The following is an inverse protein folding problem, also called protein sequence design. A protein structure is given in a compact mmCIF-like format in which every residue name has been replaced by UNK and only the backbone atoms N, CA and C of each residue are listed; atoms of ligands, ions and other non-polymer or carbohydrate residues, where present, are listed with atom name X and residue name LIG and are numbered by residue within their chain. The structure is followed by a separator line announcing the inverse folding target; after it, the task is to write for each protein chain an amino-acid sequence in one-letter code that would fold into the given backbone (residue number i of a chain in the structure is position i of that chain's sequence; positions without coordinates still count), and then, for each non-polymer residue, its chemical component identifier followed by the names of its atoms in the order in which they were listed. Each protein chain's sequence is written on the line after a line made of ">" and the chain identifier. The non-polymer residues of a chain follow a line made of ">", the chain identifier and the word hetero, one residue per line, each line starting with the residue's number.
data_IF_265406867994
#
_entry.id   IF_265406867994
#
_cell.length_a   1.000
_cell.length_b   1.000
_cell.length_c   1.000
_cell.angle_alpha   90.00
_cell.angle_beta   90.00
_cell.angle_gamma   90.00
#
_symmetry.space_group_name_H-M   'P 1'
#
loop_
_entity.id
_entity.type
_entity.pdbx_description
1 polymer ?
#
# COMPACT_ATOMS: atom_id res chain seq x y z
N UNK A 1 -11.54 13.80 21.24
CA UNK A 1 -11.78 12.47 21.09
C UNK A 1 -10.94 11.09 22.06
N UNK A 2 -11.67 10.14 22.20
CA UNK A 2 -11.76 8.93 23.22
C UNK A 2 -11.12 8.00 22.29
N UNK A 3 -10.06 8.04 21.82
CA UNK A 3 -9.67 6.80 20.57
C UNK A 3 -8.27 6.58 21.54
N UNK A 4 -7.45 5.45 20.69
CA UNK A 4 -6.03 4.73 21.49
C UNK A 4 -4.84 6.05 21.14
N UNK A 5 -5.02 6.73 20.26
CA UNK A 5 -4.17 8.28 20.50
C UNK A 5 -4.77 9.13 21.84
N UNK A 6 -3.03 9.41 22.44
CA UNK A 6 -3.30 10.40 24.09
C UNK A 6 -3.23 11.94 23.37
N UNK A 7 -3.04 12.21 22.21
CA UNK A 7 -2.69 13.63 21.74
C UNK A 7 -4.18 14.00 20.72
N UNK A 8 -4.29 15.18 21.03
CA UNK A 8 -5.32 15.79 20.17
C UNK A 8 -4.46 16.63 18.90
N UNK A 9 -5.40 16.68 17.58
CA UNK A 9 -4.60 17.18 16.50
C UNK A 9 -4.26 19.43 16.50
N UNK A 10 -5.23 19.76 17.75
CA UNK A 10 -4.41 21.24 17.98
C UNK A 10 -3.30 21.17 18.85
N UNK A 11 -2.78 20.23 19.77
CA UNK A 11 -1.52 20.19 20.55
C UNK A 11 -0.45 19.35 19.09
N UNK A 12 -1.09 19.19 18.27
CA UNK A 12 -0.41 18.21 17.34
C UNK A 12 0.58 19.83 16.02
N UNK A 13 -0.82 20.80 16.10
CA UNK A 13 -0.26 22.05 15.02
C UNK A 13 -0.02 22.93 15.93
N UNK A 14 -0.07 23.14 17.21
CA UNK A 14 0.94 24.06 17.84
C UNK A 14 2.41 23.45 17.89
N UNK A 15 2.31 21.77 18.27
CA UNK A 15 4.02 21.60 18.27
C UNK A 15 4.84 21.71 16.60
N UNK A 16 4.18 21.74 15.62
CA UNK A 16 4.63 21.87 14.22
C UNK A 16 4.30 23.25 13.96
N UNK A 17 3.98 24.27 14.39
CA UNK A 17 3.86 25.44 14.29
C UNK A 17 5.22 26.55 14.88
N UNK A 18 5.12 25.75 15.90
CA UNK A 18 6.52 26.18 17.35
C UNK A 18 7.79 25.72 16.90
N UNK A 19 8.01 24.62 15.71
CA UNK A 19 9.30 23.86 15.05
C UNK A 19 9.71 25.59 14.42
N UNK A 20 8.33 25.82 13.37
CA UNK A 20 8.71 26.16 12.04
C UNK A 20 9.14 28.06 12.33
N UNK A 21 8.61 28.41 13.50
CA UNK A 21 8.87 29.84 13.83
C UNK A 21 10.14 29.51 14.75
N UNK A 22 10.51 28.54 15.48
CA UNK A 22 11.29 28.71 15.55
C UNK A 22 13.13 28.80 14.77
N UNK A 23 12.80 28.12 13.71
CA UNK A 23 13.39 27.81 12.76
C UNK A 23 13.76 28.52 11.96
N UNK A 24 12.35 29.77 11.73
CA UNK A 24 12.39 31.29 10.88
C UNK A 24 13.21 32.34 11.47
N UNK A 25 13.43 32.22 13.33
CA UNK A 25 14.07 32.93 13.96
C UNK A 25 15.85 33.03 14.09
N UNK A 26 15.70 31.34 13.54
CA UNK A 26 17.64 31.25 12.83
C UNK A 26 17.96 31.81 11.62
N UNK A 27 16.82 32.47 10.61
CA UNK A 27 17.28 33.06 9.43
C UNK A 27 17.18 31.76 8.39
N UNK A 28 16.52 30.73 8.31
CA UNK A 28 16.54 30.36 7.59
C UNK A 28 15.35 30.50 6.16
N UNK A 29 15.19 30.61 4.73
CA UNK A 29 14.41 30.71 3.92
C UNK A 29 12.97 30.31 4.24
N UNK A 30 12.98 29.18 4.61
CA UNK A 30 11.87 28.07 4.45
C UNK A 30 11.85 27.21 5.76
N UNK A 31 10.65 26.76 6.00
CA UNK A 31 10.74 25.42 7.26
C UNK A 31 9.75 24.49 6.87
N UNK A 32 9.25 23.78 6.84
CA UNK A 32 8.33 22.94 6.83
C UNK A 32 8.02 21.68 8.18
N UNK A 33 7.55 21.74 8.67
CA UNK A 33 7.22 20.60 10.13
C UNK A 33 6.18 19.70 9.92
N UNK A 34 6.43 18.37 10.20
CA UNK A 34 5.85 17.22 10.62
C UNK A 34 5.04 16.69 11.32
N UNK A 35 4.22 16.72 12.60
CA UNK A 35 4.10 15.76 14.08
C UNK A 35 3.13 15.08 13.22
N UNK A 36 3.32 13.68 13.94
CA UNK A 36 2.79 12.63 13.99
C UNK A 36 2.32 11.98 15.42
N UNK A 37 0.85 11.46 15.65
CA UNK A 37 1.13 11.23 17.00
C UNK A 37 0.34 9.88 16.51
N UNK A 38 0.10 8.81 17.17
CA UNK A 38 -0.74 7.71 17.11
C UNK A 38 -0.77 6.37 18.16
N UNK A 39 -1.55 5.75 18.52
CA UNK A 39 -1.95 4.72 19.50
C UNK A 39 -2.74 3.33 19.01
N UNK A 40 -2.50 2.13 19.25
CA UNK A 40 -3.30 0.77 19.02
C UNK A 40 -3.05 0.27 19.99
N UNK A 41 -3.94 -0.98 19.65
CA UNK A 41 -3.92 -2.32 20.44
C UNK A 41 -3.98 -3.31 19.50
N UNK A 42 -2.97 -4.12 19.39
CA UNK A 42 -2.93 -5.50 18.82
C UNK A 42 -2.62 -7.04 19.64
N UNK A 43 -3.66 -8.02 19.04
CA UNK A 43 -3.76 -9.03 20.16
C UNK A 43 -3.70 -10.20 19.01
N UNK A 44 -2.74 -11.24 19.34
CA UNK A 44 -2.54 -12.33 18.57
C UNK A 44 -3.04 -13.64 20.16
N UNK A 45 -3.87 -14.22 18.95
CA UNK A 45 -3.78 -15.70 19.56
C UNK A 45 -3.52 -16.55 19.27
N UNK A 46 -2.83 -17.87 20.04
CA UNK A 46 -2.57 -19.20 19.00
C UNK A 46 -2.55 -19.86 20.17
N UNK A 47 -3.71 -21.56 19.64
CA UNK A 47 -4.31 -22.30 20.91
C UNK A 47 -4.48 -21.95 21.49
N UNK A 48 -5.82 -21.56 21.44
CA UNK A 48 -6.78 -20.53 22.21
C UNK A 48 -6.52 -19.38 23.92
N UNK A 49 -4.83 -18.87 23.74
CA UNK A 49 -4.88 -18.22 24.02
C UNK A 49 -3.95 -17.23 23.55
N UNK A 50 -3.74 -15.95 24.48
CA UNK A 50 -3.25 -14.61 24.26
C UNK A 50 -1.98 -14.97 23.81
N UNK A 51 -1.08 -15.20 22.80
CA UNK A 51 0.25 -15.28 22.51
C UNK A 51 0.70 -14.00 22.87
N UNK A 52 0.02 -12.73 22.56
CA UNK A 52 0.30 -10.90 23.04
C UNK A 52 -0.98 -10.02 22.51
N UNK A 53 -0.45 -9.07 23.79
CA UNK A 53 -1.75 -7.92 23.61
C UNK A 53 -0.38 -6.75 23.80
N UNK A 54 -0.62 -6.42 23.32
CA UNK A 54 0.42 -4.79 22.64
C UNK A 54 -0.33 -3.81 22.77
N UNK A 55 -0.43 -3.20 23.63
CA UNK A 55 -1.14 -1.64 23.37
C UNK A 55 0.51 -0.32 23.33
N UNK A 56 0.47 -0.07 22.40
CA UNK A 56 1.35 1.02 21.57
C UNK A 56 0.84 2.38 21.83
N UNK A 57 1.73 3.41 21.79
CA UNK A 57 1.75 4.94 21.19
C UNK A 57 2.62 5.47 20.66
N UNK A 58 3.06 6.15 20.32
CA UNK A 58 4.04 6.97 19.73
C UNK A 58 3.40 8.54 18.81
N UNK A 59 4.98 9.22 19.07
CA UNK A 59 5.07 10.49 18.56
C UNK A 59 6.02 10.69 18.07
N UNK A 60 6.06 12.36 16.94
CA UNK A 60 7.38 12.50 16.04
C UNK A 60 6.96 13.67 15.55
N UNK A 61 7.99 14.14 15.80
CA UNK A 61 8.30 15.78 14.74
C UNK A 61 9.58 15.64 14.30
N UNK A 62 9.55 15.89 12.96
CA UNK A 62 10.12 16.01 12.04
C UNK A 62 10.44 17.33 11.27
N UNK A 63 11.61 17.97 10.83
CA UNK A 63 11.59 19.31 10.44
C UNK A 63 12.65 19.59 9.55
N UNK A 64 12.07 19.79 8.24
CA UNK A 64 12.79 20.04 6.91
C UNK A 64 13.03 21.83 6.90
N UNK A 65 14.41 22.06 6.83
CA UNK A 65 14.36 23.69 6.75
C UNK A 65 15.21 23.92 5.58
N UNK A 66 15.08 24.77 4.81
CA UNK A 66 15.59 25.28 3.76
C UNK A 66 16.35 26.64 3.49
N UNK A 67 17.97 26.68 3.40
CA UNK A 67 18.73 28.17 3.63
C UNK A 67 19.76 27.89 2.11
N UNK A 68 19.78 29.29 1.31
CA UNK A 68 20.53 29.67 0.57
C UNK A 68 20.61 27.96 -0.09
N UNK A 69 19.28 27.49 -0.98
CA UNK A 69 19.16 26.42 -1.41
C UNK A 69 19.49 24.65 -0.80
N UNK A 70 20.41 25.04 0.55
CA UNK A 70 20.36 23.84 0.37
C UNK A 70 19.24 23.68 1.84
N UNK A 71 18.96 22.19 1.77
CA UNK A 71 18.08 21.25 3.03
C UNK A 71 19.03 21.03 3.50
N UNK A 72 18.28 20.93 5.42
CA UNK A 72 18.34 20.39 6.10
C UNK A 72 17.39 19.47 7.09
N UNK A 73 17.47 18.49 7.67
CA UNK A 73 16.30 17.49 8.46
C UNK A 73 16.96 16.67 9.57
N UNK A 74 15.58 17.20 10.73
CA UNK A 74 16.33 16.44 11.48
C UNK A 74 15.02 16.23 12.55
N UNK A 75 15.20 15.09 13.32
CA UNK A 75 13.46 14.59 13.78
C UNK A 75 13.90 14.06 15.63
N UNK A 76 12.74 14.33 16.18
CA UNK A 76 12.67 13.42 17.46
C UNK A 76 11.22 12.94 17.94
N UNK A 77 11.22 12.37 19.02
CA UNK A 77 10.18 12.03 19.52
C UNK A 77 9.68 12.48 20.60
N UNK A 78 10.20 13.24 21.22
CA UNK A 78 9.96 14.51 22.47
C UNK A 78 9.42 15.70 22.05
N UNK A 79 8.31 15.74 21.90
CA UNK A 79 7.47 17.34 21.56
C UNK A 79 7.50 18.50 22.67
N UNK A 80 8.19 18.46 23.60
CA UNK A 80 9.32 19.16 24.41
C UNK A 80 9.59 20.72 23.85
N UNK A 81 9.87 21.90 24.48
CA UNK A 81 10.79 22.58 24.08
C UNK A 81 12.29 23.03 23.40
N UNK A 82 12.43 21.86 24.82
CA UNK A 82 13.80 21.76 24.67
C UNK A 82 14.57 20.81 23.61
N UNK A 83 13.65 19.68 22.89
CA UNK A 83 13.48 18.96 22.09
C UNK A 83 13.35 19.70 20.84
N UNK A 84 12.66 20.40 20.94
CA UNK A 84 11.99 20.67 19.44
C UNK A 84 13.22 21.85 19.06
N UNK A 85 13.99 22.87 20.04
CA UNK A 85 15.19 23.61 19.82
C UNK A 85 15.95 22.74 19.16
N UNK A 86 16.12 21.74 19.95
CA UNK A 86 17.13 20.91 19.43
C UNK A 86 17.37 20.55 18.26
N UNK A 87 16.48 20.04 17.82
CA UNK A 87 16.04 19.49 16.01
C UNK A 87 16.06 20.72 15.09
N UNK A 88 16.04 21.82 15.64
CA UNK A 88 15.36 23.15 14.74
C UNK A 88 17.33 23.48 14.36
N UNK A 89 18.21 23.59 15.57
CA UNK A 89 19.49 23.92 15.45
C UNK A 89 20.29 22.53 14.67
N UNK A 90 19.76 21.13 15.00
CA UNK A 90 20.53 20.35 14.14
C UNK A 90 20.03 20.31 12.32
N UNK A 91 18.62 20.54 12.38
CA UNK A 91 18.35 20.31 11.13
C UNK A 91 19.02 22.05 10.11
N UNK A 92 19.20 23.29 10.88
CA UNK A 92 20.01 24.05 10.52
C UNK A 92 21.45 24.15 10.44
N UNK A 93 21.90 23.19 11.57
CA UNK A 93 23.60 22.72 10.87
C UNK A 93 23.57 22.05 9.91
N UNK A 94 22.65 20.80 9.61
CA UNK A 94 23.06 19.95 8.44
C UNK A 94 22.50 20.88 6.82
N UNK A 95 21.83 21.35 7.08
CA UNK A 95 21.28 22.62 5.81
C UNK A 95 22.79 23.30 5.75
N UNK A 96 24.17 23.48 6.46
CA UNK A 96 25.05 24.13 6.43
C UNK A 96 26.03 23.29 5.59
N UNK A 97 26.12 21.97 5.79
CA UNK A 97 27.30 20.96 5.28
C UNK A 97 26.43 20.28 4.03
N UNK A 98 25.03 20.65 3.45
CA UNK A 98 25.09 19.74 2.40
C UNK A 98 25.25 20.80 0.38
N UNK A 99 24.91 20.51 -0.27
CA UNK A 99 25.42 20.40 -1.55
C UNK A 99 24.49 21.53 -1.94
N UNK A 100 24.06 22.77 -2.39
CA UNK A 100 22.95 23.68 -2.96
C UNK A 100 22.16 22.47 -3.85
N UNK A 101 20.81 22.74 -4.33
CA UNK A 101 20.07 22.22 -5.02
C UNK A 101 18.93 22.94 -4.99
N UNK A 102 19.25 24.01 -6.36
CA UNK A 102 18.33 25.04 -7.10
C UNK A 102 16.61 24.67 -6.97
N UNK A 103 16.63 23.26 -6.85
CA UNK A 103 15.01 22.81 -7.21
C UNK A 103 14.66 22.54 -5.38
N UNK A 104 15.43 22.84 -4.48
CA UNK A 104 14.82 22.33 -3.14
C UNK A 104 13.93 23.47 -2.88
N UNK A 105 12.87 23.38 -1.72
CA UNK A 105 12.37 24.41 -0.94
C UNK A 105 10.88 23.89 -1.11
N UNK A 106 9.83 25.14 -0.54
CA UNK A 106 8.78 24.98 -0.03
C UNK A 106 8.21 24.30 -1.26
N UNK A 107 6.58 23.84 -1.05
CA UNK A 107 5.58 24.15 -2.55
C UNK A 107 5.00 24.94 -2.73
N UNK A 108 5.11 25.26 -4.10
CA UNK A 108 4.31 26.54 -4.46
C UNK A 108 2.77 27.35 -3.83
N UNK A 109 3.03 28.04 -3.56
CA UNK A 109 1.91 28.22 -2.49
C UNK A 109 0.31 28.73 -3.17
N UNK A 110 0.23 28.45 -4.29
CA UNK A 110 -0.99 28.63 -5.01
C UNK A 110 -1.67 26.74 -5.12
N UNK A 111 -0.37 25.63 -4.68
CA UNK A 111 -0.83 24.23 -5.06
C UNK A 111 -0.98 23.81 -3.68
N UNK A 112 -0.98 24.61 -2.50
CA UNK A 112 -1.50 24.44 -0.91
C UNK A 112 -2.60 24.06 -0.55
N UNK A 113 -2.81 23.32 -0.05
CA UNK A 113 -4.28 22.90 0.33
C UNK A 113 -5.10 23.52 1.36
N UNK A 114 -5.43 25.02 1.17
CA UNK A 114 -5.77 26.24 2.07
C UNK A 114 -6.64 25.16 2.72
N UNK A 115 -7.74 25.14 2.08
CA UNK A 115 -9.63 24.79 1.84
C UNK A 115 -9.96 23.47 1.81
N UNK A 116 -9.12 23.24 0.81
CA UNK A 116 -9.12 21.53 0.42
C UNK A 116 -10.00 21.38 1.06
N UNK A 117 -10.69 19.81 0.26
CA UNK A 117 -11.61 19.05 1.14
C UNK A 117 -10.38 18.32 1.66
N UNK A 118 -10.68 17.78 2.98
CA UNK A 118 -10.31 16.10 4.07
C UNK A 118 -11.28 15.33 3.70
N UNK A 119 -11.01 14.29 3.37
CA UNK A 119 -11.90 12.86 3.07
C UNK A 119 -12.07 12.65 4.37
N UNK A 120 -12.72 11.16 4.29
CA UNK A 120 -13.58 10.73 5.91
C UNK A 120 -12.36 9.78 6.27
N UNK A 121 -11.31 9.88 7.40
CA UNK A 121 -10.81 8.80 7.26
C UNK A 121 -10.69 8.27 8.75
N UNK A 122 -11.80 8.99 9.62
CA UNK A 122 -11.08 8.82 10.85
C UNK A 122 -12.87 8.32 11.46
N UNK A 123 -12.87 6.80 11.51
CA UNK A 123 -13.84 5.84 12.53
C UNK A 123 -13.60 5.97 13.85
N UNK A 124 -14.09 6.04 15.08
CA UNK A 124 -14.06 5.63 16.55
C UNK A 124 -14.06 4.35 15.96
N UNK A 125 -13.35 3.36 16.66
CA UNK A 125 -14.06 1.68 16.57
C UNK A 125 -14.90 1.33 18.14
N UNK A 126 -14.91 2.04 18.85
CA UNK A 126 -15.82 1.87 20.21
C UNK A 126 -14.98 0.35 20.96
N UNK A 127 -13.97 -0.19 20.21
CA UNK A 127 -13.45 -1.35 20.79
C UNK A 127 -12.80 -0.89 21.78
N UNK A 128 -12.94 -1.85 23.41
CA UNK A 128 -11.61 -1.72 24.01
C UNK A 128 -10.74 -3.00 24.07
N UNK A 129 -9.95 -3.17 24.63
CA UNK A 129 -8.95 -4.26 24.42
C UNK A 129 -9.73 -5.57 24.99
N UNK A 130 -10.75 -5.72 25.68
CA UNK A 130 -11.49 -6.97 26.02
C UNK A 130 -12.28 -7.42 24.95
N UNK A 131 -12.36 -6.18 23.88
CA UNK A 131 -13.58 -7.32 23.12
C UNK A 131 -13.13 -7.27 21.86
N UNK A 132 -11.26 -6.32 21.75
CA UNK A 132 -10.80 -6.77 20.66
C UNK A 132 -10.14 -8.25 20.79
N UNK A 133 -9.90 -8.57 22.71
CA UNK A 133 -9.52 -10.10 22.63
C UNK A 133 -10.44 -11.35 22.47
N UNK A 134 -11.79 -10.92 22.73
CA UNK A 134 -13.19 -11.85 22.75
C UNK A 134 -12.83 -12.03 20.79
N UNK A 135 -13.02 -11.27 20.46
CA UNK A 135 -13.12 -11.15 18.65
C UNK A 135 -11.64 -12.18 18.22
N UNK A 136 -10.83 -12.04 19.26
CA UNK A 136 -9.46 -12.49 18.82
C UNK A 136 -9.53 -14.30 18.79
N UNK A 137 -10.25 -14.39 20.14
CA UNK A 137 -10.36 -15.95 20.20
C UNK A 137 -11.35 -16.54 19.21
N UNK A 138 -12.48 -15.61 19.27
CA UNK A 138 -13.59 -15.99 18.25
C UNK A 138 -12.99 -16.38 17.17
N UNK A 139 -12.09 -15.78 16.31
CA UNK A 139 -11.44 -15.70 15.22
C UNK A 139 -10.21 -17.44 15.12
N UNK A 140 -10.02 -17.21 16.26
CA UNK A 140 -8.93 -18.04 16.79
C UNK A 140 -9.75 -19.71 16.32
N UNK A 141 -10.89 -19.68 17.61
CA UNK A 141 -11.64 -20.86 17.11
C UNK A 141 -12.73 -21.28 16.19
N UNK A 142 -12.90 -20.39 15.83
CA UNK A 142 -13.92 -20.67 14.20
C UNK A 142 -12.95 -20.71 13.10
N UNK A 143 -11.17 -20.44 13.44
CA UNK A 143 -10.27 -20.88 12.23
C UNK A 143 -10.03 -22.57 12.96
N UNK A 144 -9.87 -23.33 13.90
CA UNK A 144 -9.58 -24.43 14.64
C UNK A 144 -10.68 -25.01 14.26
N UNK A 145 -12.24 -24.76 14.43
CA UNK A 145 -13.30 -25.64 14.13
C UNK A 145 -13.62 -25.55 12.50
N UNK A 146 -13.35 -24.42 11.97
CA UNK A 146 -13.05 -24.32 10.32
C UNK A 146 -11.80 -25.59 9.91
N UNK A 147 -10.69 -25.59 10.53
CA UNK A 147 -9.29 -26.65 10.15
C UNK A 147 -10.07 -28.25 10.55
N UNK A 148 -10.47 -28.15 11.85
CA UNK A 148 -11.35 -29.59 12.42
C UNK A 148 -12.20 -30.02 10.77
N UNK A 149 -13.07 -29.45 10.36
CA UNK A 149 -14.07 -30.00 9.70
C UNK A 149 -13.31 -30.26 8.00
N UNK A 150 -11.85 -29.78 7.95
CA UNK A 150 -11.26 -29.57 6.32
C UNK A 150 -10.67 -31.45 6.65
N UNK A 151 -10.45 -31.60 4.86
CA UNK A 151 -10.44 -32.77 4.74
C UNK A 151 -9.00 -32.54 4.76
N UNK A 152 -8.05 -33.77 5.43
CA UNK A 152 -6.24 -34.13 5.86
C UNK A 152 -6.53 -33.23 7.08
N UNK A 153 -5.06 -33.30 7.37
CA UNK A 153 -4.16 -32.48 8.57
C UNK A 153 -4.28 -30.83 8.25
N UNK A 154 -5.01 -30.44 8.91
CA UNK A 154 -5.29 -29.13 8.92
C UNK A 154 -5.33 -28.47 10.25
N UNK A 155 -4.47 -27.05 10.85
CA UNK A 155 -4.19 -26.71 12.00
C UNK A 155 -4.75 -25.13 12.10
N UNK A 156 -5.28 -24.53 13.32
CA UNK A 156 -5.10 -23.12 13.15
C UNK A 156 -3.70 -22.75 13.25
N UNK A 157 -3.56 -21.61 13.01
CA UNK A 157 -1.87 -20.46 12.73
C UNK A 157 -2.13 -19.94 13.78
N UNK A 158 -1.45 -18.73 14.05
CA UNK A 158 -1.89 -17.47 15.00
C UNK A 158 -2.65 -16.77 13.41
N UNK A 159 -3.78 -16.00 14.61
CA UNK A 159 -4.62 -15.17 14.25
C UNK A 159 -4.27 -13.80 14.75
N UNK A 160 -4.63 -12.59 14.48
CA UNK A 160 -4.59 -11.57 15.10
C UNK A 160 -5.75 -10.30 14.79
N UNK A 161 -5.88 -9.16 15.92
CA UNK A 161 -7.17 -8.39 15.44
C UNK A 161 -6.24 -7.22 16.16
N UNK A 162 -6.32 -6.45 15.47
CA UNK A 162 -5.75 -4.88 15.85
C UNK A 162 -6.75 -3.78 15.48
N UNK A 163 -6.72 -3.02 15.79
CA UNK A 163 -7.38 -1.47 15.99
C UNK A 163 -6.02 -0.60 16.28
N UNK A 164 -5.78 0.48 15.70
CA UNK A 164 -5.21 2.16 15.49
C UNK A 164 -6.00 2.93 15.37
N UNK A 165 -5.46 4.46 16.11
CA UNK A 165 -5.52 5.87 15.78
C UNK A 165 -4.41 6.20 15.37
N UNK A 166 -4.17 7.69 14.41
CA UNK A 166 -3.23 8.12 13.99
C UNK A 166 -3.70 9.33 13.44
N UNK A 167 -2.84 10.56 13.94
CA UNK A 167 -2.53 12.00 13.85
C UNK A 167 -2.02 12.43 13.19
N UNK A 168 -1.51 13.47 12.05
CA UNK A 168 -1.01 13.77 11.86
C UNK A 168 -1.29 15.89 11.36
N UNK A 169 -0.55 16.54 11.81
CA UNK A 169 -0.68 17.98 11.49
C UNK A 169 0.77 18.12 10.88
N UNK A 170 1.11 19.12 9.73
CA UNK A 170 1.95 19.74 9.34
C UNK A 170 1.69 21.56 9.39
N UNK A 171 2.69 22.40 9.58
CA UNK A 171 2.81 23.35 9.42
C UNK A 171 4.42 23.66 8.68
N UNK A 172 3.98 24.87 7.72
CA UNK A 172 5.51 25.70 7.15
C UNK A 172 5.10 26.83 7.50
N UNK A 173 6.43 27.59 6.81
CA UNK A 173 6.75 29.05 7.16
C UNK A 173 5.84 29.75 6.05
N UNK A 174 5.16 29.25 5.12
CA UNK A 174 4.40 29.59 3.70
C UNK A 174 2.86 29.90 4.80
N UNK A 175 2.96 29.90 6.18
CA UNK A 175 1.82 29.68 6.82
C UNK A 175 0.58 28.62 6.81
N UNK A 176 0.72 27.72 6.10
CA UNK A 176 0.14 26.54 6.18
C UNK A 176 0.26 25.73 7.31
N UNK A 177 -0.91 25.46 7.88
CA UNK A 177 -1.05 24.36 9.18
C UNK A 177 -2.73 23.75 9.02
N UNK A 178 -1.97 22.72 9.23
CA UNK A 178 -3.26 21.41 8.97
C UNK A 178 -2.90 20.20 9.86
N UNK A 179 -4.28 19.65 10.08
CA UNK A 179 -4.39 17.86 10.61
C UNK A 179 -4.88 17.34 10.27
N UNK A 180 -4.52 15.86 10.57
CA UNK A 180 -5.70 14.85 9.65
C UNK A 180 -5.55 13.68 10.91
N UNK A 181 -6.79 12.99 11.01
CA UNK A 181 -7.06 12.17 11.61
C UNK A 181 -7.47 10.56 10.96
N UNK A 182 -7.07 9.79 11.25
CA UNK A 182 -7.11 8.34 10.28
C UNK A 182 -7.23 7.36 11.81
N UNK A 183 -8.04 6.33 11.23
CA UNK A 183 -8.32 5.13 11.81
C UNK A 183 -7.73 3.92 10.83
N UNK A 184 -7.26 2.67 11.22
CA UNK A 184 -6.69 1.48 10.86
C UNK A 184 -7.19 0.52 11.59
N UNK A 185 -8.20 -0.71 11.00
CA UNK A 185 -8.82 -1.82 11.39
C UNK A 185 -8.40 -3.18 10.99
N UNK A 186 -7.71 -4.26 11.48
CA UNK A 186 -7.07 -5.47 10.83
C UNK A 186 -7.98 -6.71 11.30
N UNK A 187 -8.30 -7.70 10.49
CA UNK A 187 -8.32 -8.82 11.50
C UNK A 187 -7.52 -9.44 10.45
N UNK A 188 -6.92 -11.08 10.66
CA UNK A 188 -6.04 -12.01 10.16
C UNK A 188 -6.16 -13.10 10.15
N UNK A 189 -6.53 -14.39 9.89
CA UNK A 189 -6.07 -15.35 10.42
C UNK A 189 -5.46 -16.57 9.56
N UNK A 190 -4.58 -17.56 10.04
CA UNK A 190 -3.79 -18.16 9.65
C UNK A 190 -4.48 -19.83 9.11
N UNK A 191 -3.69 -20.24 8.24
CA UNK A 191 -4.27 -22.32 8.53
C UNK A 191 -2.95 -22.52 7.94
N UNK A 192 -2.45 -23.76 8.86
CA UNK A 192 -1.60 -24.46 8.48
C UNK A 192 -2.35 -26.13 7.99
N UNK A 193 -1.98 -26.27 6.44
CA UNK A 193 -2.42 -27.59 6.24
C UNK A 193 -1.16 -28.65 5.79
N UNK A 194 -0.86 -30.00 6.23
CA UNK A 194 0.09 -30.69 5.74
C UNK A 194 0.13 -31.21 4.76
N UNK A 195 1.45 -31.51 3.92
CA UNK A 195 1.55 -31.67 3.21
C UNK A 195 1.99 -33.09 2.63
N UNK A 196 1.09 -34.18 2.15
CA UNK A 196 1.88 -35.61 2.30
C UNK A 196 3.02 -35.64 1.61
N UNK A 197 3.53 -34.93 0.70
CA UNK A 197 4.13 -35.11 0.07
C UNK A 197 5.74 -33.99 -0.31
N UNK A 198 5.20 -32.61 0.95
CA UNK A 198 6.15 -31.48 0.78
C UNK A 198 5.77 -31.29 2.41
N UNK A 199 6.64 -29.80 2.74
CA UNK A 199 6.48 -29.26 3.51
C UNK A 199 4.92 -28.21 3.74
N UNK A 200 4.36 -28.71 5.03
CA UNK A 200 3.18 -27.97 5.11
C UNK A 200 2.97 -26.86 4.81
N UNK A 201 1.84 -26.19 3.74
CA UNK A 201 1.44 -25.07 3.15
C UNK A 201 0.83 -24.47 4.26
N UNK A 202 1.44 -22.93 4.49
CA UNK A 202 0.74 -21.89 5.12
C UNK A 202 0.04 -20.90 3.91
N UNK A 203 -1.12 -20.80 4.65
CA UNK A 203 -1.78 -19.74 4.01
C UNK A 203 -2.45 -18.71 5.21
N UNK A 204 -3.55 -17.51 4.51
CA UNK A 204 -3.91 -16.53 5.22
C UNK A 204 -4.80 -15.87 4.54
N UNK A 205 -5.60 -15.74 5.54
CA UNK A 205 -7.14 -14.57 5.13
C UNK A 205 -6.81 -13.05 6.01
N UNK A 206 -6.98 -12.20 5.40
CA UNK A 206 -6.99 -11.09 6.26
C UNK A 206 -8.19 -10.27 5.89
N UNK A 207 -8.62 -9.12 6.73
CA UNK A 207 -9.16 -7.94 6.38
C UNK A 207 -8.66 -6.71 7.27
N UNK A 208 -8.61 -5.50 6.02
CA UNK A 208 -8.39 -3.72 6.64
C UNK A 208 -9.15 -3.23 6.34
N UNK A 209 -9.68 -2.19 7.24
CA UNK A 209 -10.69 -1.03 6.77
C UNK A 209 -10.32 0.15 7.80
N UNK A 210 -10.54 1.51 7.26
CA UNK A 210 -10.74 2.72 8.18
C UNK A 210 -11.85 2.55 9.18
N UNK A 211 -13.21 1.38 8.87
CA UNK A 211 -14.49 1.52 9.98
C UNK A 211 -14.08 0.44 10.47
N UNK A 212 -14.17 0.00 11.62
CA UNK A 212 -14.43 -1.40 12.47
C UNK A 212 -15.36 -2.31 12.07
N UNK A 213 -16.35 -1.88 11.77
CA UNK A 213 -17.42 -2.43 11.21
C UNK A 213 -17.53 -3.23 9.93
N UNK A 214 -16.83 -2.03 9.48
CA UNK A 214 -16.24 -2.68 7.41
C UNK A 214 -15.46 -3.87 7.41
N UNK A 215 -15.10 -4.31 8.81
CA UNK A 215 -13.51 -5.68 8.75
C UNK A 215 -14.49 -7.30 8.23
N UNK A 216 -15.80 -6.81 8.06
CA UNK A 216 -16.61 -8.23 8.14
C UNK A 216 -16.80 -9.29 9.16
N UNK A 217 -17.42 -10.01 8.92
CA UNK A 217 -17.47 -10.98 10.26
C UNK A 217 -15.86 -12.13 10.13
N UNK A 218 -15.74 -12.65 11.06
CA UNK A 218 -14.68 -12.97 11.45
C UNK A 218 -14.56 -14.62 10.99
N UNK A 219 -15.82 -15.28 10.58
CA UNK A 219 -15.96 -16.57 10.28
C UNK A 219 -15.64 -16.31 8.96
N UNK A 220 -15.61 -15.63 7.89
CA UNK A 220 -15.60 -15.18 6.83
C UNK A 220 -13.83 -15.50 6.47
N UNK A 221 -13.04 -15.00 7.52
CA UNK A 221 -11.47 -14.92 7.30
C UNK A 221 -10.98 -16.02 7.59
N UNK A 222 -11.70 -16.99 8.78
CA UNK A 222 -11.39 -18.24 9.44
C UNK A 222 -11.69 -19.29 8.30
N UNK A 223 -13.08 -19.10 7.84
CA UNK A 223 -12.88 -19.98 6.30
C UNK A 223 -11.67 -20.18 5.33
N UNK A 224 -11.92 -18.54 4.49
CA UNK A 224 -10.61 -18.25 3.73
C UNK A 224 -9.59 -18.85 3.80
N UNK A 225 -9.17 -18.58 5.26
CA UNK A 225 -7.41 -19.34 5.56
C UNK A 225 -7.25 -20.71 5.14
N UNK A 226 -8.84 -21.25 6.05
CA UNK A 226 -8.46 -22.50 6.34
C UNK A 226 -8.81 -23.54 4.37
N UNK A 227 -9.78 -22.73 3.63
CA UNK A 227 -9.74 -23.38 2.17
C UNK A 227 -8.62 -23.19 1.44
N UNK A 228 -8.19 -22.17 1.38
CA UNK A 228 -6.85 -21.82 0.82
C UNK A 228 -5.58 -22.38 1.26
N UNK A 229 -5.71 -22.62 2.65
CA UNK A 229 -4.67 -23.70 3.01
C UNK A 229 -4.84 -25.15 2.08
N UNK A 230 -5.86 -25.67 2.09
CA UNK A 230 -6.61 -27.19 1.70
C UNK A 230 -6.18 -26.81 -0.04
N UNK A 231 -6.62 -25.68 -0.33
CA UNK A 231 -6.78 -25.76 -1.75
C UNK A 231 -5.21 -26.40 -2.39
N UNK A 232 -4.05 -25.49 -1.90
CA UNK A 232 -3.04 -25.65 -2.45
C UNK A 232 -1.85 -26.52 -1.71
N UNK A 233 -2.76 -28.26 -0.77
CA UNK A 233 -1.93 -29.17 -0.85
C UNK A 233 -1.39 -30.21 -2.43
N UNK A 234 -0.62 -31.14 -1.68
CA UNK A 234 -0.14 -31.45 -3.42
C UNK A 234 0.49 -30.83 -4.49
N UNK A 235 1.04 -29.77 -3.93
CA UNK A 235 1.61 -28.60 -5.08
C UNK A 235 2.93 -29.45 -5.78
N UNK A 236 2.93 -29.13 -7.01
CA UNK A 236 4.16 -29.82 -7.89
C UNK A 236 4.44 -28.46 -8.63
N UNK A 237 5.56 -28.73 -8.91
CA UNK A 237 6.54 -27.84 -10.05
C UNK A 237 5.61 -28.25 -11.54
N UNK A 238 6.20 -27.75 -12.42
CA UNK A 238 5.74 -27.86 -13.65
C UNK A 238 6.33 -27.28 -15.06
N UNK A 239 6.87 -28.38 -16.01
CA UNK A 239 7.21 -27.90 -17.18
C UNK A 239 7.56 -26.45 -17.25
N UNK A 240 9.11 -25.76 -17.44
CA UNK A 240 9.16 -24.09 -17.88
C UNK A 240 7.97 -24.56 -19.80
N UNK A 241 7.31 -22.70 -19.71
CA UNK A 241 6.58 -23.12 -20.84
C UNK A 241 6.08 -21.54 -20.99
N UNK A 242 5.24 -21.16 -22.11
CA UNK A 242 4.69 -19.85 -22.07
C UNK A 242 2.84 -20.71 -22.04
N UNK A 243 2.57 -19.53 -21.47
CA UNK A 243 0.88 -19.30 -21.03
C UNK A 243 0.34 -18.26 -20.54
N UNK A 244 -0.95 -18.29 -21.07
CA UNK A 244 -2.01 -17.08 -19.61
C UNK A 244 -1.57 -17.10 -18.28
N UNK A 245 -1.35 -15.68 -17.53
CA UNK A 245 -1.28 -16.33 -16.27
C UNK A 245 -2.03 -15.28 -15.55
N UNK A 246 -3.33 -15.78 -15.27
CA UNK A 246 -4.04 -15.13 -14.27
C UNK A 246 -3.48 -14.84 -12.66
N UNK A 247 -3.18 -13.33 -12.64
CA UNK A 247 -2.94 -12.94 -11.14
C UNK A 247 -4.23 -12.69 -9.95
N UNK A 248 -4.56 -13.29 -9.29
CA UNK A 248 -5.83 -13.06 -8.38
C UNK A 248 -5.96 -11.70 -7.33
N UNK A 249 -7.15 -11.23 -7.52
CA UNK A 249 -7.25 -9.99 -7.15
C UNK A 249 -5.98 -9.52 -5.74
N UNK A 250 -6.15 -10.27 -4.69
CA UNK A 250 -5.30 -10.09 -4.11
C UNK A 250 -3.90 -9.60 -4.25
N UNK A 251 -3.14 -10.43 -5.22
CA UNK A 251 -2.05 -10.26 -6.36
C UNK A 251 -1.64 -9.41 -6.70
N UNK A 252 -3.13 -9.06 -7.80
CA UNK A 252 -3.13 -7.80 -8.91
C UNK A 252 -2.25 -6.53 -8.44
N UNK A 253 -2.50 -6.35 -7.30
CA UNK A 253 -1.79 -4.94 -6.58
C UNK A 253 -0.69 -4.51 -6.97
N UNK A 254 0.38 -5.91 -6.62
CA UNK A 254 2.27 -6.11 -6.85
C UNK A 254 2.28 -5.35 -7.96
N UNK A 255 1.79 -6.30 -9.29
CA UNK A 255 1.77 -5.47 -10.91
C UNK A 255 1.48 -3.52 -10.98
N UNK A 256 0.24 -3.70 -9.94
CA UNK A 256 0.07 -1.73 -10.54
C UNK A 256 1.09 -0.90 -9.24
N UNK A 257 1.75 -1.57 -8.40
CA UNK A 257 3.00 -0.76 -8.12
C UNK A 257 4.04 -1.18 -8.35
N UNK A 258 4.92 -2.15 -9.43
CA UNK A 258 5.55 -2.05 -9.76
C UNK A 258 5.69 -1.37 -10.93
N UNK A 259 4.48 -0.93 -11.67
CA UNK A 259 4.16 0.29 -13.01
C UNK A 259 4.61 1.18 -12.22
N UNK A 260 3.51 1.65 -11.38
CA UNK A 260 3.49 3.13 -10.65
C UNK A 260 5.18 3.43 -10.20
N UNK A 261 5.80 2.79 -9.42
CA UNK A 261 6.83 2.85 -9.10
C UNK A 261 7.70 3.76 -10.30
N UNK A 262 7.41 3.15 -11.49
CA UNK A 262 8.34 3.78 -12.83
C UNK A 262 7.79 4.89 -13.45
N UNK A 263 6.27 5.52 -12.30
CA UNK A 263 6.23 6.87 -13.14
C UNK A 263 6.13 7.55 -11.90
N UNK A 264 7.13 7.61 -10.58
CA UNK A 264 7.74 8.57 -9.66
C UNK A 264 8.54 9.19 -10.32
N UNK A 265 8.23 10.99 -9.15
CA UNK A 265 9.22 11.93 -10.08
C UNK A 265 10.62 11.64 -9.80
N UNK A 266 11.16 11.09 -9.04
CA UNK A 266 12.29 11.07 -8.91
C UNK A 266 12.84 10.03 -9.96
N UNK A 267 12.48 9.08 -10.48
CA UNK A 267 12.74 8.38 -11.49
C UNK A 267 12.71 8.45 -12.35
N UNK A 268 11.86 9.75 -13.06
CA UNK A 268 11.77 10.18 -14.31
C UNK A 268 12.60 11.52 -14.27
N UNK A 269 12.93 11.94 -13.55
CA UNK A 269 13.94 13.20 -13.79
C UNK A 269 15.34 12.77 -13.98
N UNK A 270 15.59 11.37 -13.04
CA UNK A 270 17.12 10.61 -13.23
C UNK A 270 17.25 10.01 -14.41
N UNK A 271 16.12 9.53 -15.52
CA UNK A 271 15.75 8.31 -16.52
C UNK A 271 15.95 7.24 -16.02
N UNK A 272 15.84 6.96 -14.84
CA UNK A 272 15.91 5.55 -13.95
C UNK A 272 14.90 4.94 -13.81
N UNK A 273 14.18 4.97 -15.18
CA UNK A 273 12.85 4.65 -15.55
C UNK A 273 12.73 4.17 -16.71
N UNK A 274 11.72 2.49 -16.95
CA UNK A 274 11.59 2.09 -18.06
C UNK A 274 10.56 2.91 -18.71
N UNK A 275 9.80 3.47 -18.09
CA UNK A 275 9.06 5.06 -18.68
C UNK A 275 9.14 6.30 -18.44
N UNK A 276 11.07 6.35 -18.50
CA UNK A 276 11.68 7.46 -18.50
C UNK A 276 11.11 8.55 -19.98
N UNK A 277 9.77 9.50 -19.72
CA UNK A 277 9.54 10.41 -20.71
C UNK A 277 8.64 10.00 -21.24
N UNK A 278 7.34 8.72 -20.89
CA UNK A 278 6.36 8.09 -21.47
C UNK A 278 5.09 8.89 -21.30
N UNK A 279 4.73 10.43 -20.94
CA UNK A 279 3.96 11.03 -20.80
C UNK A 279 3.68 10.95 -22.58
N UNK A 280 2.22 10.98 -22.64
CA UNK A 280 1.14 10.83 -24.15
C UNK A 280 1.45 9.27 -24.64
N UNK A 281 2.73 8.60 -24.26
CA UNK A 281 2.51 7.51 -25.11
C UNK A 281 2.02 5.64 -24.44
N UNK A 282 1.78 5.13 -25.34
CA UNK A 282 1.02 3.93 -25.42
C UNK A 282 1.76 2.84 -24.11
N UNK A 283 1.59 2.70 -23.08
CA UNK A 283 2.03 1.95 -21.98
C UNK A 283 1.30 0.58 -21.29
N UNK A 284 0.40 0.36 -21.84
CA UNK A 284 -0.70 -0.75 -21.60
C UNK A 284 -1.77 -1.25 -22.50
N UNK A 285 -2.42 -1.93 -22.26
CA UNK A 285 -3.72 -2.52 -23.52
C UNK A 285 -4.43 -1.43 -23.35
N UNK A 286 -4.96 -1.02 -24.28
CA UNK A 286 -5.98 -0.21 -24.87
C UNK A 286 -6.99 0.45 -23.78
N UNK A 287 -7.86 -0.78 -23.59
CA UNK A 287 -8.58 -0.78 -22.46
C UNK A 287 -8.34 -0.70 -21.43
N UNK A 288 -7.25 -0.35 -21.14
CA UNK A 288 -7.16 0.19 -19.18
C UNK A 288 -6.78 1.43 -19.33
N UNK A 289 -7.59 1.80 -18.14
CA UNK A 289 -7.70 2.60 -17.28
C UNK A 289 -6.78 2.75 -15.69
N UNK A 290 -6.29 3.59 -15.35
CA UNK A 290 -5.66 3.52 -13.87
C UNK A 290 -6.25 5.17 -13.42
N UNK A 291 -6.97 5.32 -12.48
CA UNK A 291 -7.21 6.27 -11.91
C UNK A 291 -6.28 6.51 -10.37
N UNK A 292 -6.09 7.45 -10.31
CA UNK A 292 -6.29 8.23 -8.80
C UNK A 292 -7.22 8.87 -8.05
N UNK A 293 -7.21 8.44 -7.18
CA UNK A 293 -8.64 9.13 -6.02
C UNK A 293 -8.05 9.35 -4.35
N UNK A 294 -7.54 10.84 -4.21
CA UNK A 294 -6.88 11.09 -2.75
C UNK A 294 -8.44 11.17 -1.73
N UNK A 295 -9.27 11.21 -2.13
CA UNK A 295 -10.61 12.00 -1.60
C UNK A 295 -11.38 11.01 -1.47
N UNK A 296 -10.97 9.46 -1.61
CA UNK A 296 -11.99 8.89 -1.44
C UNK A 296 -12.35 8.48 0.10
N UNK A 297 -13.74 8.36 0.56
CA UNK A 297 -14.16 8.41 2.12
C UNK A 297 -13.80 7.07 2.79
N UNK A 298 -13.07 7.30 3.68
CA UNK A 298 -12.52 5.67 4.07
C UNK A 298 -11.48 5.07 3.30
N UNK A 299 -10.87 5.67 2.22
CA UNK A 299 -9.84 4.78 1.60
C UNK A 299 -8.61 4.68 2.12
N UNK A 300 -7.94 4.19 1.80
CA UNK A 300 -6.45 3.29 2.83
C UNK A 300 -5.36 4.19 2.88
N UNK A 301 -4.90 5.00 1.42
CA UNK A 301 -4.25 6.14 1.06
C UNK A 301 -5.11 7.24 0.77
N UNK A 302 -6.27 7.60 1.56
CA UNK A 302 -6.43 8.72 1.05
C UNK A 302 -6.09 9.92 1.97
N UNK A 303 -6.06 11.18 1.34
CA UNK A 303 -5.22 12.56 1.86
C UNK A 303 -5.80 13.66 1.57
N UNK A 304 -5.98 14.98 2.21
CA UNK A 304 -6.23 15.93 1.52
C UNK A 304 -5.08 16.72 0.79
N UNK A 305 -3.91 16.75 1.60
CA UNK A 305 -2.76 16.88 0.55
C UNK A 305 -1.38 16.10 1.17
N UNK A 306 -1.11 16.14 0.73
CA UNK A 306 0.35 15.51 0.32
C UNK A 306 1.37 15.98 1.49
N UNK A 307 2.51 15.44 1.75
CA UNK A 307 3.62 15.82 3.23
C UNK A 307 4.04 17.39 3.00
N UNK A 308 4.27 17.73 1.44
CA UNK A 308 4.53 19.25 1.11
C UNK A 308 3.56 19.93 1.42
N UNK A 309 2.08 19.67 1.82
CA UNK A 309 1.11 20.38 1.90
C UNK A 309 0.31 20.47 0.38
N UNK A 310 0.70 20.26 -0.27
CA UNK A 310 0.15 20.41 -2.09
C UNK A 310 -1.18 19.29 -1.71
N UNK A 311 -2.45 19.63 -2.21
CA UNK A 311 -3.42 19.65 -2.39
C UNK A 311 -3.56 17.94 -3.49
N UNK A 312 -4.04 16.83 -3.06
CA UNK A 312 -4.40 15.99 -4.20
C UNK A 312 -5.75 15.94 -5.26
N UNK A 313 -5.35 15.44 -6.10
CA UNK A 313 -6.53 15.27 -6.73
C UNK A 313 -6.85 14.18 -7.30
N UNK A 314 -8.07 13.85 -7.99
CA UNK A 314 -8.51 12.68 -8.92
C UNK A 314 -7.84 12.85 -10.35
N UNK A 315 -7.27 11.63 -10.65
CA UNK A 315 -6.71 11.95 -12.16
C UNK A 315 -6.50 10.80 -12.82
N UNK A 316 -6.57 10.95 -14.20
CA UNK A 316 -6.60 9.51 -15.07
C UNK A 316 -4.05 9.36 -14.64
N UNK A 317 -3.89 8.83 -14.45
CA UNK A 317 -2.94 8.39 -14.80
C UNK A 317 -2.36 7.25 -16.13
N UNK A 318 -3.44 6.57 -16.45
CA UNK A 318 -3.45 5.95 -17.60
C UNK A 318 -4.96 6.16 -18.13
N UNK A 319 -5.00 6.46 -19.41
CA UNK A 319 -6.30 6.85 -19.97
C UNK A 319 -6.28 5.83 -21.26
N UNK A 320 -6.80 4.91 -21.63
CA UNK A 320 -7.35 3.81 -22.97
C UNK A 320 -5.65 3.33 -22.86
N UNK A 321 -4.88 3.15 -22.26
CA UNK A 321 -3.34 2.27 -22.44
C UNK A 321 -2.34 3.52 -22.29
N UNK A 322 -2.70 4.68 -22.39
CA UNK A 322 -1.56 6.22 -22.51
C UNK A 322 -1.60 6.39 -20.83
N UNK A 323 -0.09 7.01 -20.96
CA UNK A 323 0.34 7.61 -19.66
C UNK A 323 -0.22 8.93 -19.87
N UNK A 324 -0.74 9.38 -18.63
CA UNK A 324 -1.35 10.91 -18.46
C UNK A 324 -0.46 11.79 -17.64
N UNK A 325 0.06 11.10 -16.67
CA UNK A 325 0.79 11.37 -15.53
C UNK A 325 1.58 11.03 -14.81
N UNK A 326 2.53 11.79 -14.36
CA UNK A 326 3.61 10.93 -13.18
C UNK A 326 3.47 11.34 -11.87
N UNK A 327 3.58 10.99 -10.91
CA UNK A 327 3.68 10.92 -9.10
C UNK A 327 4.63 12.01 -8.80
N UNK A 328 4.40 13.57 -8.84
CA UNK A 328 5.25 14.52 -8.68
C UNK A 328 5.19 14.97 -7.38
N UNK A 329 5.98 14.97 -6.38
CA UNK A 329 6.46 15.85 -5.42
C UNK A 329 6.93 17.73 -6.21
N UNK A 330 7.04 18.63 -5.25
CA UNK A 330 7.60 20.05 -5.92
C UNK A 330 8.71 20.04 -6.33
N UNK A 331 9.88 19.19 -5.21
CA UNK A 331 11.10 18.76 -6.04
C UNK A 331 10.94 18.27 -7.30
N UNK A 332 10.72 17.32 -7.75
CA UNK A 332 10.64 16.41 -8.51
C UNK A 332 9.93 16.85 -9.81
N UNK A 333 8.81 18.16 -9.38
CA UNK A 333 8.19 18.37 -10.75
C UNK A 333 9.27 20.05 -11.41
N UNK A 334 10.02 20.27 -10.30
CA UNK A 334 10.73 21.60 -11.02
C UNK A 334 11.57 21.05 -11.80
N UNK A 335 12.57 19.72 -11.50
CA UNK A 335 13.73 19.31 -11.87
C UNK A 335 12.60 18.56 -13.66
N UNK A 336 11.76 18.72 -13.59
CA UNK A 336 10.99 18.23 -14.83
C UNK A 336 10.33 19.25 -15.62
N UNK A 337 10.52 20.58 -14.87
CA UNK A 337 9.42 21.67 -15.47
C UNK A 337 8.11 21.41 -15.65
N UNK A 338 7.44 20.86 -14.57
CA UNK A 338 6.13 20.30 -14.51
C UNK A 338 5.73 21.17 -13.22
N UNK A 339 4.19 20.75 -12.68
CA UNK A 339 3.68 21.22 -11.57
C UNK A 339 3.85 20.31 -10.74
N UNK A 340 4.15 20.10 -9.28
CA UNK A 340 3.48 18.77 -8.43
C UNK A 340 2.44 18.87 -8.93
N UNK A 341 1.83 17.35 -8.20
CA UNK A 341 0.68 16.31 -8.68
C UNK A 341 0.19 16.09 -7.59
N UNK A 342 0.36 16.57 -6.24
CA UNK A 342 0.35 16.97 -4.54
C UNK A 342 0.05 15.14 -4.29
N UNK A 343 1.61 14.18 -5.14
CA UNK A 343 2.50 13.10 -4.72
C UNK A 343 3.40 12.91 -3.82
N UNK A 344 4.14 13.85 -3.31
CA UNK A 344 5.24 14.07 -2.59
C UNK A 344 5.41 12.42 -1.45
N UNK A 345 4.24 12.12 -1.34
CA UNK A 345 4.36 10.76 -0.47
C UNK A 345 4.51 9.53 -1.18
N UNK A 346 4.20 9.86 -2.61
CA UNK A 346 3.39 8.71 -3.77
C UNK A 346 1.81 8.58 -4.04
N UNK A 347 1.88 7.65 -4.78
CA UNK A 347 0.44 7.52 -5.18
C UNK A 347 -0.92 7.44 -4.00
N UNK A 348 -1.79 8.19 -4.54
CA UNK A 348 -2.91 7.73 -3.89
C UNK A 348 -4.01 6.21 -3.76
N UNK A 349 -5.01 6.66 -3.53
CA UNK A 349 -5.89 5.20 -4.02
C UNK A 349 -5.81 4.97 -5.63
N UNK A 350 -5.28 3.45 -5.68
CA UNK A 350 -5.65 3.88 -7.39
C UNK A 350 -6.48 3.15 -7.77
N UNK A 351 -7.18 2.76 -8.58
CA UNK A 351 -8.26 2.15 -9.46
C UNK A 351 -8.23 1.71 -10.62
N UNK A 352 -7.70 0.44 -10.94
CA UNK A 352 -7.41 -0.39 -12.09
C UNK A 352 -8.79 -0.47 -12.67
N UNK A 353 -9.72 -0.13 -14.14
CA UNK A 353 -10.18 -0.86 -14.82
C UNK A 353 -10.42 -0.89 -16.23
N UNK A 354 -11.03 -1.42 -16.78
CA UNK A 354 -10.62 -2.15 -17.89
C UNK A 354 -12.41 -1.89 -18.65
N UNK A 355 -12.16 -1.90 -20.01
CA UNK A 355 -13.18 -1.64 -20.88
C UNK A 355 -13.76 -3.13 -21.95
N UNK A 356 -12.75 -4.01 -21.67
CA UNK A 356 -12.80 -5.19 -22.04
C UNK A 356 -13.58 -6.21 -20.87
N UNK A 357 -14.37 -7.29 -21.72
CA UNK A 357 -15.23 -7.75 -20.49
C UNK A 357 -13.96 -8.46 -19.69
N UNK A 358 -14.47 -8.57 -18.22
CA UNK A 358 -13.29 -9.46 -17.27
C UNK A 358 -14.39 -10.29 -16.79
N UNK A 359 -15.36 -9.71 -16.08
CA UNK A 359 -16.51 -10.56 -15.40
C UNK A 359 -15.53 -11.22 -13.87
N UNK A 360 -16.58 -12.52 -13.26
CA UNK A 360 -16.08 -13.27 -12.03
C UNK A 360 -14.26 -13.84 -12.16
N UNK A 361 -13.96 -14.48 -11.29
CA UNK A 361 -12.83 -14.91 -11.34
C UNK A 361 -12.97 -16.25 -11.95
N UNK A 362 -14.04 -16.97 -11.81
CA UNK A 362 -14.34 -18.26 -12.50
C UNK A 362 -14.76 -17.50 -14.36
N UNK A 363 -15.30 -16.59 -14.43
CA UNK A 363 -15.43 -16.19 -15.88
C UNK A 363 -13.59 -15.72 -16.52
N UNK A 364 -13.26 -15.42 -15.92
CA UNK A 364 -11.79 -14.89 -16.15
C UNK A 364 -10.97 -16.02 -16.39
N UNK A 365 -11.21 -17.67 -15.62
CA UNK A 365 -10.61 -18.93 -15.18
C UNK A 365 -11.24 -19.45 -17.29
N UNK A 366 -12.43 -19.27 -16.80
CA UNK A 366 -12.71 -19.82 -18.16
C UNK A 366 -12.65 -19.18 -19.84
N UNK A 367 -12.06 -17.65 -19.36
CA UNK A 367 -11.90 -17.67 -20.61
C UNK A 367 -10.04 -17.22 -20.85
N UNK A 368 -9.62 -17.79 -19.90
CA UNK A 368 -7.79 -17.94 -19.69
C UNK A 368 -7.76 -19.40 -20.53
N UNK A 369 -8.79 -20.34 -20.35
CA UNK A 369 -8.55 -21.79 -21.00
C UNK A 369 -7.93 -22.48 -19.94
N UNK A 370 -6.64 -22.38 -20.73
CA UNK A 370 -5.61 -23.11 -20.44
C UNK A 370 -4.41 -22.72 -19.76
N UNK A 371 -3.54 -22.08 -18.65
CA UNK A 371 -2.92 -21.39 -17.79
C UNK A 371 -2.57 -22.10 -16.50
N UNK A 372 -1.73 -20.69 -15.67
CA UNK A 372 -1.41 -20.58 -14.50
C UNK A 372 -2.18 -19.38 -13.48
N UNK A 373 -3.04 -19.75 -12.80
CA UNK A 373 -3.37 -19.03 -11.47
C UNK A 373 -2.40 -18.89 -10.76
N UNK A 374 -1.95 -17.24 -10.12
CA UNK A 374 -0.84 -17.05 -9.62
C UNK A 374 -2.18 -16.46 -8.04
N UNK A 375 -1.40 -17.34 -6.74
CA UNK A 375 -2.20 -16.71 -5.52
C UNK A 375 -1.25 -16.23 -4.67
N UNK A 376 0.22 -16.69 -4.83
CA UNK A 376 1.07 -16.06 -3.87
C UNK A 376 2.50 -15.67 -4.65
N UNK A 377 2.88 -14.71 -4.08
CA UNK A 377 4.27 -14.38 -4.83
C UNK A 377 5.36 -14.84 -3.47
N UNK A 378 6.61 -15.08 -4.09
CA UNK A 378 8.01 -15.33 -3.19
C UNK A 378 9.13 -15.24 -3.73
N UNK A 379 9.40 -13.88 -3.28
CA UNK A 379 10.66 -13.70 -3.46
C UNK A 379 10.97 -12.97 -5.06
N UNK A 380 11.70 -12.37 -5.53
CA UNK A 380 11.99 -11.52 -6.63
C UNK A 380 11.62 -10.27 -6.64
N UNK A 381 11.08 -9.44 -8.06
CA UNK A 381 10.99 -8.27 -8.10
C UNK A 381 10.87 -7.55 -9.66
N UNK A 382 10.97 -6.66 -9.40
CA UNK A 382 11.22 -5.39 -10.95
C UNK A 382 12.50 -4.76 -10.91
N UNK A 383 13.12 -4.83 -11.79
CA UNK A 383 14.17 -3.59 -12.23
C UNK A 383 13.45 -2.74 -12.82
N UNK A 384 13.43 -1.46 -11.90
CA UNK A 384 12.66 -0.22 -12.17
C UNK A 384 13.25 0.60 -13.41
N UNK A 385 14.13 0.38 -14.18
CA UNK A 385 15.24 0.95 -14.96
C UNK A 385 14.89 0.01 -16.17
N UNK A 386 15.20 -1.14 -16.04
CA UNK A 386 15.07 -2.00 -17.64
C UNK A 386 13.55 -2.41 -17.79
N UNK A 387 12.42 -2.70 -16.55
CA UNK A 387 10.94 -3.14 -16.45
C UNK A 387 11.28 -4.74 -16.54
N UNK A 388 12.18 -5.32 -16.40
CA UNK A 388 12.60 -6.57 -16.37
C UNK A 388 12.07 -7.10 -14.99
N UNK A 389 11.16 -8.07 -14.82
CA UNK A 389 10.71 -8.60 -13.11
C UNK A 389 10.32 -9.97 -13.68
N UNK A 390 11.11 -10.76 -12.42
CA UNK A 390 11.19 -12.18 -12.11
C UNK A 390 10.18 -12.35 -10.67
N UNK A 391 9.46 -12.77 -10.67
CA UNK A 391 9.06 -13.67 -9.30
C UNK A 391 9.36 -15.66 -9.20
N UNK A 392 9.16 -15.66 -7.86
CA UNK A 392 8.89 -17.26 -7.80
C UNK A 392 7.56 -16.67 -7.19
N UNK A 393 6.37 -17.89 -7.96
CA UNK A 393 5.90 -18.25 -7.81
C UNK A 393 4.69 -19.37 -7.05
N UNK A 394 3.44 -19.35 -6.21
CA UNK A 394 2.71 -20.66 -6.00
C UNK A 394 1.30 -20.28 -6.96
N UNK A 395 0.58 -20.97 -6.93
CA UNK A 395 -0.85 -21.18 -7.55
C UNK A 395 -1.63 -22.23 -8.04
N UNK A 396 -2.05 -22.32 -9.20
CA UNK A 396 -3.21 -23.15 -9.62
C UNK A 396 -3.08 -23.42 -11.37
N UNK A 397 -2.67 -24.72 -11.59
CA UNK A 397 -2.70 -24.90 -13.05
C UNK A 397 -4.16 -25.07 -13.38
N UNK A 398 -4.21 -24.56 -14.58
CA UNK A 398 -6.28 -24.87 -15.25
C UNK A 398 -6.05 -25.50 -16.58
N UNK A 399 -6.56 -26.01 -17.00
CA UNK A 399 -6.75 -27.04 -18.77
C UNK A 399 -8.32 -26.76 -18.88
N UNK A 400 -8.62 -26.34 -19.72
CA UNK A 400 -10.24 -26.68 -20.39
C UNK A 400 -11.17 -24.97 -19.50
N UNK A 401 -10.05 -24.16 -18.50
CA UNK A 401 -11.11 -23.53 -17.44
C UNK A 401 -11.36 -24.21 -16.30
N UNK A 402 -10.72 -25.24 -16.12
CA UNK A 402 -11.04 -25.88 -14.67
C UNK A 402 -9.57 -26.11 -14.12
N UNK A 403 -9.37 -25.88 -13.04
CA UNK A 403 -8.34 -26.32 -11.92
C UNK A 403 -7.80 -27.41 -11.82
N UNK A 404 -6.82 -28.59 -12.34
CA UNK A 404 -6.29 -29.10 -12.09
C UNK A 404 -5.41 -29.76 -11.25
N UNK A 405 -4.44 -28.80 -10.89
CA UNK A 405 -3.51 -29.48 -9.56
C UNK A 405 -2.97 -27.90 -9.07
N UNK A 406 -2.56 -28.02 -7.79
CA UNK A 406 -1.69 -26.80 -7.36
C UNK A 406 -0.39 -26.84 -7.94
N UNK A 407 0.12 -25.60 -8.08
CA UNK A 407 1.80 -25.66 -8.62
C UNK A 407 2.63 -24.60 -7.57
N UNK A 408 3.48 -25.44 -7.25
CA UNK A 408 4.93 -24.61 -6.68
C UNK A 408 5.88 -24.39 -7.02
N UNK A 409 7.08 -24.04 -6.93
CA UNK A 409 8.16 -24.11 -7.54
C UNK A 409 8.46 -23.49 -8.54
N UNK A 410 7.55 -22.61 -9.25
CA UNK A 410 7.92 -21.86 -10.08
C UNK A 410 8.07 -20.68 -10.09
N UNK A 411 8.76 -19.73 -11.59
CA UNK A 411 9.12 -18.68 -11.76
C UNK A 411 8.05 -18.55 -13.01
N UNK A 412 7.59 -17.01 -12.68
CA UNK A 412 7.15 -16.14 -13.84
C UNK A 412 8.50 -15.08 -14.08
N UNK A 413 8.68 -15.04 -15.48
CA UNK A 413 9.36 -14.27 -15.59
C UNK A 413 9.02 -13.32 -16.99
N UNK A 414 9.35 -11.94 -16.93
CA UNK A 414 8.78 -11.23 -18.11
C UNK A 414 9.27 -9.95 -18.38
N UNK A 415 9.07 -9.43 -19.44
CA UNK A 415 8.94 -7.22 -19.21
C UNK A 415 7.80 -6.60 -18.98
N UNK A 416 7.80 -5.96 -17.39
CA UNK A 416 6.82 -4.94 -17.56
C UNK A 416 6.22 -4.17 -18.72
N UNK A 417 7.18 -3.87 -19.59
CA UNK A 417 6.31 -2.92 -21.36
C UNK A 417 5.36 -3.91 -21.54
N UNK A 418 6.09 -5.06 -21.98
CA UNK A 418 5.35 -6.46 -22.54
C UNK A 418 3.74 -6.95 -21.78
N UNK A 419 3.95 -7.19 -20.47
CA UNK A 419 3.00 -7.68 -19.61
C UNK A 419 2.12 -6.40 -19.51
N UNK A 420 2.36 -5.36 -20.02
CA UNK A 420 1.25 -4.14 -19.38
C UNK A 420 0.13 -4.66 -20.75
N UNK A 421 0.63 -4.26 -21.85
CA UNK A 421 0.40 -4.31 -23.55
C UNK A 421 -0.15 -5.86 -23.42
N UNK A 422 0.02 -6.83 -23.12
CA UNK A 422 -1.09 -8.26 -22.93
C UNK A 422 -2.09 -8.55 -22.03
N UNK A 423 -2.25 -7.80 -21.17
CA UNK A 423 -3.78 -7.05 -20.34
C UNK A 423 -4.79 -7.78 -21.07
N UNK A 424 -5.15 -9.09 -21.05
CA UNK A 424 -6.42 -9.74 -21.90
C UNK A 424 -7.97 -8.80 -20.96
N UNK A 425 -7.53 -8.90 -20.16
CA UNK A 425 -9.00 -8.44 -19.21
C UNK A 425 -8.79 -7.86 -17.62
N UNK A 426 -9.54 -7.29 -16.89
CA UNK A 426 -9.26 -7.13 -15.30
C UNK A 426 -10.79 -7.48 -14.79
N UNK A 427 -10.90 -8.30 -13.72
CA UNK A 427 -11.67 -9.05 -13.15
C UNK A 427 -12.70 -8.31 -12.02
N UNK A 428 -13.65 -8.36 -11.94
CA UNK A 428 -14.89 -7.38 -11.59
C UNK A 428 -14.67 -8.52 -9.95
N UNK A 429 -13.63 -9.10 -9.87
CA UNK A 429 -13.88 -9.90 -8.02
C UNK A 429 -13.27 -9.10 -7.32
N UNK A 430 -13.11 -7.73 -7.17
CA UNK A 430 -12.51 -6.89 -6.33
C UNK A 430 -12.26 -7.10 -4.73
N UNK A 431 -10.75 -7.46 -4.41
CA UNK A 431 -10.91 -7.63 -2.59
C UNK A 431 -10.98 -5.98 -2.44
N UNK A 432 -11.25 -6.19 -1.52
CA UNK A 432 -11.53 -4.23 -0.39
C UNK A 432 -10.08 -4.28 0.46
N UNK A 433 -8.71 -4.95 -0.07
CA UNK A 433 -7.65 -4.39 0.98
C UNK A 433 -6.91 -3.68 0.33
N UNK A 434 -6.39 -2.78 1.08
CA UNK A 434 -5.10 -1.50 1.10
C UNK A 434 -5.75 -0.34 0.01
N UNK A 435 -5.07 -0.01 -0.60
CA UNK A 435 -4.89 1.36 -1.97
C UNK A 435 -5.08 1.47 -2.82
N UNK A 436 -5.13 0.18 -3.12
CA UNK A 436 -5.14 -0.42 -5.09
C UNK A 436 -6.11 -1.35 -5.13
N UNK A 437 -7.00 -0.73 -5.57
CA UNK A 437 -8.73 -1.47 -6.20
C UNK A 437 -8.29 -1.94 -7.62
N UNK A 438 -8.46 -3.36 -7.44
CA UNK A 438 -8.14 -4.17 -8.73
C UNK A 438 -9.00 -5.37 -8.54
N UNK A 439 -9.91 -6.17 -9.43
CA UNK A 439 -10.10 -7.65 -9.78
C UNK A 439 -8.54 -7.82 -10.09
N UNK A 440 -8.57 -9.34 -10.70
CA UNK A 440 -7.86 -10.68 -10.82
C UNK A 440 -7.64 -10.02 -12.10
N UNK A 441 -5.84 -9.87 -12.59
CA UNK A 441 -5.58 -8.83 -13.83
C UNK A 441 -5.18 -10.82 -14.62
N UNK A 442 -5.53 -10.85 -15.81
CA UNK A 442 -5.41 -11.87 -16.54
C UNK A 442 -4.29 -11.17 -17.81
N UNK A 443 -3.08 -11.96 -17.85
CA UNK A 443 -1.90 -11.96 -19.06
C UNK A 443 -1.55 -12.66 -19.62
N UNK A 444 -1.85 -12.28 -21.20
CA UNK A 444 -1.25 -13.32 -22.01
C UNK A 444 0.08 -13.79 -22.52
N UNK A 445 0.50 -15.05 -22.77
CA UNK A 445 1.81 -15.02 -23.29
C UNK A 445 2.92 -15.09 -22.14
N UNK A 446 2.67 -14.86 -20.94
CA UNK A 446 4.40 -15.07 -20.05
C UNK A 446 4.91 -16.37 -20.29
N UNK A 447 6.18 -16.28 -19.31
CA UNK A 447 7.21 -17.19 -19.61
C UNK A 447 7.06 -17.39 -18.06
N UNK A 448 6.95 -19.13 -18.63
CA UNK A 448 7.30 -20.25 -16.92
C UNK A 448 7.76 -20.48 -16.49
N UNK A 449 9.25 -20.75 -15.44
CA UNK A 449 10.20 -20.94 -15.41
C UNK A 449 9.88 -22.40 -14.45
N UNK A 450 10.30 -23.31 -14.04
CA UNK A 450 10.01 -24.64 -13.66
C UNK A 450 10.31 -26.08 -13.79
N UNK A 451 10.36 -27.25 -13.23
CA UNK A 451 11.14 -28.42 -13.35
C UNK A 451 10.00 -29.46 -13.46
N UNK A 452 10.28 -29.90 -14.86
CA UNK A 452 9.08 -31.46 -14.78
C UNK A 452 9.63 -32.41 -13.64
#
# INVERSE_FOLDING_TARGET
>A
MTGFCTRDEASLRDAAAAAVEQARALGVDAASATVRAGGGISIKVRGGVAESAVRDAYQSLSLTVYRDGRTGGASTVALDDASIARVVAEAHAIAGLVQPDADAGLANFETLAWDGPAPEMFAHSGQSPESLMARALELEALTADAAAQASGSVRAGEVAVGSSDHLSALATSAGFCRSIAASTHTQWATALADDPNGPSVREYAQASDRRFDALGPVSAQARQAVERAVAQRGGRSIAGRRAPVLFEARIAPTLIHALTQALFGQAQHSRASWLAGALGTEIAADHLDLFEDPLEPFGMASGGWDHEGVAGSRRAIIARGRCQGYFLGSRSARKLGMRSTGNADGPWNLILSSHAPGGTAAAMRQAMDTGLIVTQLQGGGSDPVTGNWTQAVSGFWVEGGEIVHPVIDVTLGGRLPDMWRRVVAVGEDRERQGAVRTGSILVDDMQIGGRA
#
